data_IF_786067584806
#
_entry.id   IF_786067584806
#
_cell.length_a   1.000
_cell.length_b   1.000
_cell.length_c   1.000
_cell.angle_alpha   90.00
_cell.angle_beta   90.00
_cell.angle_gamma   90.00
#
_symmetry.space_group_name_H-M   'P 1'
#
loop_
_entity.id
_entity.type
_entity.pdbx_description
1 polymer ?
#
# COMPACT_ATOMS: atom_id res chain seq x y z
N UNK A 1 -1.46 -16.85 -26.79
CA UNK A 1 -1.78 -16.10 -26.61
C UNK A 1 -1.16 -15.48 -25.50
N UNK A 2 -0.86 -14.84 -25.01
CA UNK A 2 0.20 -14.45 -24.74
C UNK A 2 0.01 -13.88 -24.41
N UNK A 3 -0.13 -13.24 -23.94
CA UNK A 3 -0.03 -12.32 -23.82
C UNK A 3 0.29 -11.92 -23.22
N UNK A 4 1.43 -11.74 -22.65
CA UNK A 4 2.06 -11.56 -21.92
C UNK A 4 1.58 -9.90 -21.50
N UNK A 5 0.86 -9.67 -20.75
CA UNK A 5 0.79 -8.51 -20.27
C UNK A 5 1.78 -8.00 -19.55
N UNK A 6 2.49 -7.01 -19.96
CA UNK A 6 3.27 -6.42 -19.56
C UNK A 6 2.46 -5.07 -18.67
N UNK A 7 2.29 -5.88 -17.42
CA UNK A 7 1.59 -4.92 -16.44
C UNK A 7 2.61 -3.95 -15.76
N UNK A 8 2.93 -2.70 -15.83
CA UNK A 8 3.53 -1.67 -14.91
C UNK A 8 2.83 -1.60 -13.57
N UNK A 9 3.78 -1.69 -12.71
CA UNK A 9 2.94 -1.79 -10.99
C UNK A 9 3.99 -0.77 -10.48
N UNK A 10 4.00 -0.41 -9.55
CA UNK A 10 4.14 0.68 -8.66
C UNK A 10 4.29 0.64 -7.13
N UNK A 11 5.06 0.68 -6.60
CA UNK A 11 4.90 0.38 -4.83
C UNK A 11 4.29 1.68 -4.76
N UNK A 12 3.49 1.68 -3.30
CA UNK A 12 3.15 3.30 -2.74
C UNK A 12 3.40 2.47 -1.07
N UNK A 13 4.10 3.92 -0.38
CA UNK A 13 4.36 3.47 0.98
C UNK A 13 3.17 3.92 1.72
N UNK A 14 2.59 3.42 2.70
CA UNK A 14 1.61 3.62 3.09
C UNK A 14 1.93 3.97 4.64
N UNK A 15 1.74 4.54 5.33
CA UNK A 15 2.20 4.80 6.74
C UNK A 15 1.37 5.53 7.94
N UNK A 16 1.70 5.77 9.17
CA UNK A 16 1.12 5.95 10.17
C UNK A 16 -0.48 5.36 10.15
N UNK A 17 -0.24 4.03 10.18
CA UNK A 17 -1.37 2.15 10.10
C UNK A 17 -1.43 2.40 11.22
N UNK A 18 -2.81 2.05 11.89
CA UNK A 18 -2.81 1.29 13.30
C UNK A 18 -1.93 0.11 13.35
N UNK A 19 -1.40 -0.29 14.29
CA UNK A 19 -0.49 -1.12 14.70
C UNK A 19 -1.21 -2.89 14.13
N UNK A 20 -2.56 -2.89 14.33
CA UNK A 20 -3.11 -3.69 13.90
C UNK A 20 -3.46 -3.89 12.79
N UNK A 21 -3.01 -3.21 11.94
CA UNK A 21 -3.29 -3.05 10.46
C UNK A 21 -3.34 -4.47 9.48
N UNK A 22 -3.12 -5.45 9.20
CA UNK A 22 -3.20 -6.70 8.27
C UNK A 22 -2.65 -6.34 6.91
N UNK A 23 -2.10 -7.30 6.69
CA UNK A 23 -1.46 -7.00 4.77
C UNK A 23 -2.63 -7.13 4.32
N UNK A 24 -3.91 -7.64 4.92
CA UNK A 24 -5.10 -7.78 4.22
C UNK A 24 -6.15 -6.99 4.51
N UNK A 25 -5.94 -6.16 5.22
CA UNK A 25 -6.47 -4.83 6.00
C UNK A 25 -6.21 -3.60 4.76
N UNK A 26 -4.66 -3.71 4.66
CA UNK A 26 -4.20 -2.66 3.63
C UNK A 26 -4.57 -3.02 1.94
N UNK A 27 -4.65 -4.16 1.61
CA UNK A 27 -5.23 -4.42 0.48
C UNK A 27 -6.80 -4.09 0.21
N UNK A 28 -7.28 -4.29 1.11
CA UNK A 28 -8.87 -4.30 0.90
C UNK A 28 -9.32 -2.55 0.81
N UNK A 29 -8.77 -1.58 1.73
CA UNK A 29 -8.88 -0.45 1.46
C UNK A 29 -8.06 0.29 0.21
N UNK A 30 -7.31 -0.04 0.06
CA UNK A 30 -6.59 0.29 -1.52
C UNK A 30 -7.78 -0.36 -2.72
N UNK A 31 -7.96 -1.71 -2.70
CA UNK A 31 -8.65 -1.87 -4.04
C UNK A 31 -10.18 -1.34 -3.94
N UNK A 32 -10.79 -0.53 -3.21
CA UNK A 32 -11.43 0.03 -3.21
C UNK A 32 -11.52 1.05 -4.56
N UNK A 33 -10.13 1.12 -4.60
CA UNK A 33 -10.10 2.68 -5.49
C UNK A 33 -8.96 2.32 -7.05
N UNK A 34 -8.74 0.87 -6.92
CA UNK A 34 -7.71 0.14 -8.20
C UNK A 34 -7.31 -1.22 -7.74
N UNK A 35 -6.42 -1.15 -8.80
CA UNK A 35 -5.87 -2.40 -8.91
C UNK A 35 -4.62 -2.50 -7.60
N UNK A 36 -5.04 -3.81 -6.53
CA UNK A 36 -3.80 -3.93 -5.70
C UNK A 36 -3.06 -5.71 -6.07
N UNK A 37 -2.22 -5.14 -6.56
CA UNK A 37 -1.17 -6.66 -6.49
C UNK A 37 -0.55 -7.01 -5.91
N UNK A 38 -0.22 -6.30 -4.86
CA UNK A 38 0.08 -6.92 -3.32
C UNK A 38 0.38 -6.07 -2.77
N UNK A 39 0.46 -6.61 -1.14
CA UNK A 39 0.38 -5.65 -0.36
C UNK A 39 1.41 -5.92 1.14
N UNK A 40 1.67 -5.37 1.97
CA UNK A 40 2.53 -6.06 2.98
C UNK A 40 2.69 -4.82 4.31
N UNK A 41 2.95 -5.54 5.72
CA UNK A 41 3.32 -4.59 6.74
C UNK A 41 4.28 -4.59 7.23
N UNK A 42 5.38 -3.71 7.31
CA UNK A 42 6.53 -3.71 8.17
C UNK A 42 6.58 -4.23 9.20
N UNK A 43 7.43 -5.18 9.75
CA UNK A 43 7.09 -5.69 11.43
C UNK A 43 8.88 -5.40 11.34
N UNK A 44 8.58 -5.42 12.99
CA UNK A 44 9.95 -5.17 13.72
C UNK A 44 10.27 -7.09 13.87
N UNK A 45 11.80 -7.25 13.41
CA UNK A 45 12.04 -8.59 13.95
C UNK A 45 12.37 -8.98 15.45
N UNK A 46 12.33 -8.74 15.77
CA UNK A 46 12.73 -8.92 17.52
C UNK A 46 11.48 -9.07 17.99
N UNK A 47 10.31 -8.34 17.66
CA UNK A 47 9.16 -7.89 18.87
C UNK A 47 7.74 -8.70 17.64
N UNK A 48 8.06 -8.55 16.46
CA UNK A 48 6.93 -9.05 15.47
C UNK A 48 6.08 -8.03 15.25
N UNK A 49 6.36 -6.97 16.02
CA UNK A 49 4.81 -5.70 15.73
C UNK A 49 5.17 -4.84 14.63
N UNK A 50 3.76 -4.62 14.30
CA UNK A 50 3.90 -3.67 13.31
C UNK A 50 4.41 -2.46 13.60
N UNK A 51 4.99 -1.93 12.43
CA UNK A 51 6.27 -0.60 13.02
C UNK A 51 5.30 0.76 11.94
N UNK A 52 3.89 0.49 12.02
CA UNK A 52 3.03 1.25 11.63
C UNK A 52 2.96 2.08 9.78
N UNK A 53 4.22 0.77 9.09
CA UNK A 53 4.07 1.41 7.79
C UNK A 53 3.99 -0.15 6.91
N UNK A 54 3.51 0.24 5.73
CA UNK A 54 3.41 -0.77 4.83
C UNK A 54 3.89 -0.40 3.59
N UNK A 55 3.29 -1.39 2.51
CA UNK A 55 3.47 -0.98 0.83
C UNK A 55 2.56 -1.94 0.40
N UNK A 56 2.10 -0.97 -0.60
CA UNK A 56 1.08 -1.65 -1.72
C UNK A 56 1.91 -1.57 -3.04
N UNK A 57 1.82 -2.62 -3.62
CA UNK A 57 2.13 -2.45 -4.87
C UNK A 57 0.76 -2.75 -5.68
N UNK A 58 0.63 -1.60 -6.80
CA UNK A 58 -0.83 -1.20 -7.21
C UNK A 58 -0.34 -1.47 -9.26
N UNK A 59 -1.54 -1.43 -9.68
CA UNK A 59 -1.46 -1.18 -11.54
C UNK A 59 -0.57 0.49 -12.01
N UNK A 60 0.47 0.45 -12.18
CA UNK A 60 0.82 1.88 -12.48
C UNK A 60 -0.47 2.72 -12.77
N UNK A 61 -0.88 2.34 -13.77
CA UNK A 61 -2.59 3.20 -14.10
C UNK A 61 -3.15 4.03 -12.95
N UNK A 62 -3.26 3.22 -11.80
CA UNK A 62 -3.87 3.46 -10.96
C UNK A 62 -3.34 3.93 -9.77
N UNK A 63 -2.11 4.15 -9.95
CA UNK A 63 -1.12 4.63 -8.50
C UNK A 63 -1.68 6.25 -8.48
N UNK A 64 -1.29 7.29 -9.00
CA UNK A 64 -1.61 8.85 -8.57
C UNK A 64 -3.33 8.28 -8.66
N UNK A 65 -3.93 7.81 -8.55
CA UNK A 65 -5.72 8.20 -8.49
C UNK A 65 -5.83 7.34 -6.44
N UNK A 66 -4.86 6.41 -6.49
CA UNK A 66 -4.83 6.00 -5.16
C UNK A 66 -4.08 6.58 -4.10
N UNK A 67 -3.05 7.32 -4.54
CA UNK A 67 -2.13 8.27 -3.87
C UNK A 67 -3.68 9.92 -3.08
N UNK A 68 -4.00 10.05 -4.31
CA UNK A 68 -4.79 11.47 -4.08
C UNK A 68 -6.00 10.87 -3.32
N UNK A 69 -6.29 9.52 -3.16
CA UNK A 69 -7.41 8.66 -2.80
C UNK A 69 -7.43 8.74 -1.29
N UNK A 70 -6.24 8.53 -0.90
CA UNK A 70 -5.50 7.62 0.30
C UNK A 70 -4.85 8.59 0.98
N UNK A 71 -4.20 9.68 0.39
CA UNK A 71 -3.34 10.65 1.24
C UNK A 71 -3.75 11.11 2.45
N UNK A 72 -3.50 11.65 3.47
CA UNK A 72 -4.84 11.90 4.17
C UNK A 72 -6.22 11.48 4.86
N UNK A 73 -6.38 10.06 4.05
CA UNK A 73 -7.25 9.83 4.61
C UNK A 73 -7.30 8.89 5.99
N UNK A 74 -8.79 9.49 6.46
CA UNK A 74 -8.77 9.43 8.14
C UNK A 74 -9.11 7.62 8.12
N UNK A 75 -8.43 7.07 9.06
CA UNK A 75 -8.09 5.44 8.72
C UNK A 75 -8.28 4.39 9.90
N UNK A 76 -9.50 4.41 10.94
CA UNK A 76 -9.48 3.94 12.30
C UNK A 76 -8.93 4.96 13.02
N UNK A 77 -8.95 6.38 13.32
CA UNK A 77 -8.66 7.47 14.16
C UNK A 77 -7.47 7.71 13.42
N UNK A 78 -6.63 7.53 12.14
CA UNK A 78 -5.53 7.90 12.00
C UNK A 78 -5.37 8.27 10.50
N UNK A 79 -4.46 9.60 10.68
CA UNK A 79 -4.39 10.03 8.89
C UNK A 79 -3.63 9.57 8.29
N UNK A 80 -3.72 8.57 7.22
CA UNK A 80 -2.88 8.02 6.69
C UNK A 80 -1.53 9.11 5.64
N UNK A 81 0.22 8.14 5.41
CA UNK A 81 0.09 9.29 4.56
C UNK A 81 0.76 8.19 4.05
N UNK A 82 0.10 8.78 2.23
CA UNK A 82 0.68 7.59 1.25
C UNK A 82 1.49 8.58 0.10
N UNK A 83 2.44 7.76 -0.24
CA UNK A 83 3.49 8.37 -1.20
C UNK A 83 4.08 7.50 -2.22
N UNK A 84 4.26 7.39 -3.25
CA UNK A 84 5.31 6.67 -4.29
C UNK A 84 6.51 6.29 -3.55
N UNK A 85 6.84 4.40 -3.36
CA UNK A 85 7.76 4.80 -3.29
C UNK A 85 8.66 4.16 -3.70
N UNK A 86 10.43 5.08 -3.25
CA UNK A 86 11.19 4.74 -4.56
C UNK A 86 12.20 3.81 -3.87
N UNK A 87 12.44 2.37 -4.85
CA UNK A 87 13.03 1.70 -4.69
C UNK A 87 14.74 2.31 -5.45
N UNK A 88 15.57 1.66 -4.52
CA UNK A 88 16.93 2.08 -4.69
C UNK A 88 17.62 0.79 -4.98
N UNK A 89 18.17 0.74 -5.89
CA UNK A 89 18.94 -0.22 -5.96
C UNK A 89 20.70 -0.21 -6.15
#
# INVERSE_FOLDING_TARGET
MVSEVNVLTKTLYVGNLPWATTPQDLADIFSEHGQVVSSRIIRDKETNRSRGFGFVEVADEDSDKMIAAMEGKEYNGRVLTVNEAKIRE
#
